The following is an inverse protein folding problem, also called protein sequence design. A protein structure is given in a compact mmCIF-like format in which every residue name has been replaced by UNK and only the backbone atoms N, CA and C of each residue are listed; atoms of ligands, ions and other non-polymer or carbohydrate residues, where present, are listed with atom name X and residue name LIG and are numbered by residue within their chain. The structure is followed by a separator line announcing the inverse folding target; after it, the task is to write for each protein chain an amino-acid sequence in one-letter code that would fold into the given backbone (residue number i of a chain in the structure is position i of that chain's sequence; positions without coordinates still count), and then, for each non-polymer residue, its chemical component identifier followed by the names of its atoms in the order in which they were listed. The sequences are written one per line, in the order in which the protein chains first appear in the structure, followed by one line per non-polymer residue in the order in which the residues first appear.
data_IF_665609581802
#
_entry.id   IF_665609581802
#
_cell.length_a   1.000
_cell.length_b   1.000
_cell.length_c   1.000
_cell.angle_alpha   90.00
_cell.angle_beta   90.00
_cell.angle_gamma   90.00
#
_symmetry.space_group_name_H-M   'P 1'
#
loop_
_entity.id
_entity.type
_entity.pdbx_description
1 polymer ?
#
# COMPACT_ATOMS: atom_id res chain seq x y z
N UNK A 1 -5.88 -12.48 9.05
CA UNK A 1 -7.07 -12.01 8.36
C UNK A 1 -8.17 -12.31 7.77
N UNK A 2 -9.09 -11.72 8.12
CA UNK A 2 -10.77 -12.19 8.10
C UNK A 2 -11.30 -11.63 6.75
N UNK A 3 -11.72 -12.71 6.07
CA UNK A 3 -12.54 -12.41 5.13
C UNK A 3 -12.68 -11.59 3.80
N UNK A 4 -11.60 -11.47 2.97
CA UNK A 4 -11.11 -11.52 1.54
C UNK A 4 -12.45 -12.27 1.16
N UNK A 5 -12.93 -11.44 0.44
CA UNK A 5 -13.94 -12.27 -0.52
C UNK A 5 -13.28 -13.06 -1.72
N UNK A 6 -14.01 -14.02 -1.80
CA UNK A 6 -13.36 -15.42 -2.44
C UNK A 6 -13.08 -14.40 -4.06
N UNK A 7 -13.49 -13.71 -4.50
CA UNK A 7 -13.31 -12.89 -5.58
C UNK A 7 -13.10 -11.80 -5.81
N UNK A 8 -12.50 -10.90 -6.64
CA UNK A 8 -12.78 -9.57 -6.56
C UNK A 8 -13.46 -9.23 -7.54
N UNK A 9 -14.37 -8.03 -7.51
CA UNK A 9 -15.29 -7.28 -8.82
C UNK A 9 -14.11 -6.91 -9.28
N UNK A 10 -12.95 -5.86 -8.89
CA UNK A 10 -12.56 -5.42 -10.18
C UNK A 10 -10.86 -5.65 -9.13
N UNK A 11 -9.87 -5.56 -9.90
CA UNK A 11 -8.50 -5.42 -9.26
C UNK A 11 -7.77 -4.94 -10.59
N UNK A 12 -6.42 -4.20 -9.90
CA UNK A 12 -5.70 -3.18 -10.43
C UNK A 12 -3.76 -3.30 -9.92
N UNK A 13 -3.66 -4.00 -10.58
CA UNK A 13 -2.41 -4.40 -9.61
C UNK A 13 -1.29 -3.57 -11.07
N UNK A 14 -0.14 -2.69 -10.58
CA UNK A 14 1.18 -2.32 -11.21
C UNK A 14 2.25 -3.46 -11.63
N UNK A 15 2.80 -2.91 -12.68
CA UNK A 15 3.98 -3.42 -12.81
C UNK A 15 4.99 -3.09 -11.60
N UNK A 16 6.09 -3.99 -11.30
CA UNK A 16 6.53 -4.10 -10.08
C UNK A 16 7.25 -2.27 -10.33
N UNK A 17 7.86 -1.96 -9.19
CA UNK A 17 8.09 -0.24 -9.11
C UNK A 17 9.66 -0.55 -8.70
N UNK A 18 10.96 -0.30 -8.72
CA UNK A 18 12.24 0.35 -8.44
C UNK A 18 11.66 0.91 -6.79
N UNK A 19 12.35 0.08 -5.85
CA UNK A 19 12.23 0.86 -4.55
C UNK A 19 12.61 2.31 -4.56
N UNK A 20 12.50 2.89 -5.28
CA UNK A 20 13.40 4.19 -5.49
C UNK A 20 12.29 5.41 -4.64
N UNK A 21 13.22 6.14 -4.35
CA UNK A 21 12.34 7.63 -3.83
C UNK A 21 11.15 8.48 -4.51
N UNK A 22 11.19 7.80 -5.60
CA UNK A 22 10.39 8.54 -7.04
C UNK A 22 9.21 7.37 -6.39
N UNK A 23 9.54 6.13 -6.20
CA UNK A 23 8.12 5.44 -6.17
C UNK A 23 6.80 5.33 -5.94
N UNK A 24 6.76 6.36 -4.29
CA UNK A 24 5.13 6.64 -3.95
C UNK A 24 5.06 7.40 -4.44
N UNK A 25 5.12 8.75 -5.32
CA UNK A 25 4.68 9.42 -6.42
C UNK A 25 3.92 8.72 -7.70
N UNK A 26 4.70 7.86 -8.08
CA UNK A 26 3.97 6.95 -9.15
C UNK A 26 2.99 6.15 -8.83
N UNK A 27 2.65 5.63 -7.60
CA UNK A 27 1.77 4.86 -6.81
C UNK A 27 0.41 5.98 -6.60
N UNK A 28 0.58 7.30 -6.14
CA UNK A 28 -0.24 8.40 -6.20
C UNK A 28 -1.26 8.32 -7.80
N UNK A 29 0.13 8.04 -8.65
CA UNK A 29 -0.41 8.25 -9.76
C UNK A 29 -2.09 6.95 -10.20
N UNK A 30 -0.90 6.12 -10.03
CA UNK A 30 -1.98 4.60 -10.19
C UNK A 30 -3.28 4.57 -9.57
N UNK A 31 -3.51 4.76 -8.58
CA UNK A 31 -4.37 5.27 -7.43
C UNK A 31 -5.26 5.91 -7.92
N UNK A 32 -4.87 7.52 -8.06
CA UNK A 32 -5.59 8.68 -9.34
C UNK A 32 -6.60 7.73 -9.91
N UNK A 33 -5.58 7.02 -10.56
CA UNK A 33 -6.18 6.72 -12.11
C UNK A 33 -7.23 5.57 -11.91
N UNK A 34 -7.01 4.48 -11.33
CA UNK A 34 -7.56 3.91 -11.37
C UNK A 34 -9.08 4.26 -10.19
N UNK A 35 -9.37 4.87 -8.96
CA UNK A 35 -9.83 5.61 -8.37
C UNK A 35 -10.78 6.27 -9.40
N UNK A 36 -10.50 6.81 -10.17
CA UNK A 36 -11.50 7.71 -11.41
C UNK A 36 -12.10 6.59 -12.41
N UNK A 37 -11.68 5.90 -12.82
CA UNK A 37 -11.98 4.57 -13.62
C UNK A 37 -12.91 3.28 -13.07
N UNK A 38 -12.88 3.40 -12.00
CA UNK A 38 -13.81 2.58 -10.80
C UNK A 38 -15.06 3.44 -10.07
N UNK A 39 -14.87 4.83 -10.62
CA UNK A 39 -15.79 6.11 -9.96
C UNK A 39 -15.73 6.03 -8.81
N UNK A 40 -14.73 6.01 -7.56
CA UNK A 40 -14.73 6.02 -6.99
C UNK A 40 -13.23 7.19 -6.27
N UNK A 41 -13.91 8.43 -6.85
CA UNK A 41 -13.01 9.92 -6.73
C UNK A 41 -13.44 10.56 -5.25
N UNK A 42 -14.32 10.04 -4.74
CA UNK A 42 -14.52 10.66 -3.13
C UNK A 42 -13.12 9.64 -2.06
N UNK A 43 -12.58 9.00 -2.70
CA UNK A 43 -11.57 8.15 -1.78
C UNK A 43 -10.59 8.78 -2.03
N UNK A 44 -10.20 9.54 -3.01
CA UNK A 44 -8.77 9.34 -3.56
C UNK A 44 -7.67 10.11 -2.55
N UNK A 45 -8.12 11.22 -1.77
CA UNK A 45 -7.08 12.07 -1.08
C UNK A 45 -6.78 11.04 0.39
N UNK A 46 -7.42 9.95 1.11
CA UNK A 46 -7.24 9.60 1.64
C UNK A 46 -6.47 8.07 1.41
N UNK A 47 -6.87 7.68 -0.19
CA UNK A 47 -6.40 6.25 -0.25
C UNK A 47 -4.81 6.67 -0.85
N UNK A 48 -4.70 8.18 -2.04
CA UNK A 48 -3.71 8.69 -1.72
C UNK A 48 -2.65 8.81 -0.49
N UNK A 49 -2.90 8.87 0.17
CA UNK A 49 -1.84 9.55 1.28
C UNK A 49 -1.78 8.48 2.11
N UNK A 50 -2.49 7.09 1.89
CA UNK A 50 -1.89 5.68 2.87
C UNK A 50 -1.21 5.15 1.49
N UNK A 51 -1.35 4.77 0.29
CA UNK A 51 -0.68 4.34 -0.14
C UNK A 51 0.84 5.19 -0.54
N UNK A 52 0.78 6.51 -0.47
CA UNK A 52 2.02 6.66 -0.42
C UNK A 52 2.79 6.41 0.88
N UNK A 53 2.13 6.80 1.92
CA UNK A 53 2.96 6.26 3.18
C UNK A 53 3.57 4.36 2.90
N UNK A 54 2.70 3.70 2.33
CA UNK A 54 2.94 2.44 2.51
C UNK A 54 4.28 2.35 1.42
N UNK A 55 4.00 2.47 0.45
CA UNK A 55 4.84 2.78 -0.68
C UNK A 55 6.64 3.14 -0.10
N UNK A 56 6.17 4.72 0.58
CA UNK A 56 7.39 5.05 1.38
C UNK A 56 7.96 4.23 2.29
N UNK A 57 7.44 3.41 2.81
CA UNK A 57 7.90 2.42 4.26
C UNK A 57 8.15 0.67 3.22
N UNK A 58 7.95 0.42 2.35
CA UNK A 58 8.64 -0.26 1.73
C UNK A 58 10.15 -0.25 1.39
N UNK A 59 10.06 1.42 0.36
CA UNK A 59 11.37 1.67 0.15
C UNK A 59 12.54 2.30 0.96
N UNK A 60 11.54 2.22 2.41
CA UNK A 60 12.47 2.30 3.30
C UNK A 60 13.43 0.92 3.71
N UNK A 61 12.49 0.15 3.93
CA UNK A 61 12.20 -1.13 4.50
C UNK A 61 13.49 -1.90 3.46
N UNK A 62 13.73 -1.11 2.13
CA UNK A 62 14.61 -1.97 0.82
C UNK A 62 15.32 -1.39 1.26
N UNK A 63 16.13 -0.44 1.25
CA UNK A 63 17.34 0.65 1.57
C UNK A 63 18.64 -0.09 2.56
N UNK A 64 19.68 -0.19 1.70
CA UNK A 64 20.70 -0.40 2.85
C UNK A 64 20.72 0.51 3.65
N UNK A 65 22.40 0.82 4.16
CA UNK A 65 22.85 1.47 5.38
C UNK A 65 23.36 2.55 4.71
N UNK A 66 23.55 2.93 3.40
CA UNK A 66 23.47 4.07 2.58
C UNK A 66 22.65 4.88 2.54
N UNK A 67 21.29 4.08 2.25
CA UNK A 67 20.09 4.94 2.11
C UNK A 67 19.49 5.17 0.55
N UNK A 68 20.16 4.10 0.03
CA UNK A 68 19.81 3.67 -1.23
C UNK A 68 18.99 2.35 -1.29
N UNK A 69 18.98 1.61 -2.15
CA UNK A 69 18.42 0.13 -2.54
C UNK A 69 19.41 -0.50 -2.33
N UNK A 70 18.86 -1.48 -2.04
CA UNK A 70 19.65 -2.77 -0.84
C UNK A 70 19.56 -3.64 -2.30
N UNK A 71 20.63 -4.02 -3.44
CA UNK A 71 20.59 -5.15 -4.55
C UNK A 71 20.87 -6.11 -3.77
N UNK A 72 20.21 -7.09 -4.41
CA UNK A 72 20.62 -8.46 -4.04
C UNK A 72 20.46 -9.50 -5.33
N UNK A 73 21.44 -10.14 -5.65
CA UNK A 73 22.23 -10.61 -6.73
C UNK A 73 22.01 -10.36 -8.04
N UNK A 74 22.61 -8.85 -8.01
CA UNK A 74 22.27 -7.60 -9.51
C UNK A 74 21.22 -7.21 -9.15
N UNK A 75 20.27 -7.23 -8.86
CA UNK A 75 19.25 -6.75 -8.76
C UNK A 75 18.29 -5.93 -7.77
N UNK A 76 17.87 -4.51 -8.55
CA UNK A 76 17.04 -3.57 -7.01
C UNK A 76 16.10 -4.22 -6.99
N UNK A 77 15.72 -3.85 -5.66
CA UNK A 77 14.72 -4.24 -5.06
C UNK A 77 13.39 -3.38 -5.49
N UNK A 78 12.04 -3.97 -5.49
CA UNK A 78 10.90 -3.73 -5.88
C UNK A 78 10.06 -3.43 -5.00
N UNK A 79 8.93 -2.69 -5.33
CA UNK A 79 7.41 -2.85 -4.42
C UNK A 79 6.81 -2.80 -5.70
N UNK A 80 5.78 -3.80 -5.39
CA UNK A 80 4.44 -3.46 -5.98
C UNK A 80 3.19 -3.33 -5.41
N UNK A 81 2.02 -2.50 -6.43
CA UNK A 81 1.16 -2.01 -5.38
C UNK A 81 0.06 -2.67 -6.05
N UNK A 82 -1.16 -2.68 -6.00
CA UNK A 82 -2.68 -3.10 -6.38
C UNK A 82 -3.68 -2.80 -5.15
N UNK A 83 -4.21 -2.65 -6.05
CA UNK A 83 -5.67 -1.98 -5.68
C UNK A 83 -7.20 -3.11 -6.04
N UNK A 84 -7.68 -3.53 -4.88
CA UNK A 84 -9.07 -4.28 -5.34
C UNK A 84 -10.11 -3.73 -4.61
N UNK A 85 -10.82 -4.42 -5.39
CA UNK A 85 -12.58 -3.88 -4.58
C UNK A 85 -13.91 -5.33 -4.82
N UNK A 86 -14.48 -5.25 -3.86
CA UNK A 86 -15.77 -6.36 -4.16
C UNK A 86 -17.07 -5.33 -3.72
N UNK A 87 -16.90 -4.17 -4.48
CA UNK A 87 -17.83 -3.30 -4.23
C UNK A 87 -18.32 -2.58 -3.13
N UNK A 88 -18.00 -3.45 -1.89
CA UNK A 88 -18.20 -2.74 -0.24
C UNK A 88 -16.94 -2.57 0.19
N UNK A 89 -16.22 -2.79 -0.04
CA UNK A 89 -14.64 -2.18 0.53
C UNK A 89 -13.49 -2.31 -0.95
N UNK A 90 -12.58 -1.54 -0.43
CA UNK A 90 -11.41 -0.94 -1.26
C UNK A 90 -10.42 -1.42 -0.97
N UNK A 91 -9.68 -2.43 -1.00
CA UNK A 91 -8.44 -2.37 -0.53
C UNK A 91 -7.10 -2.28 -1.23
N UNK A 92 -6.28 -1.12 -0.61
CA UNK A 92 -4.93 -1.19 -0.94
C UNK A 92 -3.59 -2.10 -0.47
N UNK A 93 -2.77 -2.64 -1.66
CA UNK A 93 -1.68 -3.68 -0.90
C UNK A 93 -0.67 -3.30 -1.43
N UNK A 94 0.62 -3.22 -0.61
CA UNK A 94 1.98 -2.90 -1.20
C UNK A 94 2.72 -3.62 -0.93
N UNK A 95 3.28 -4.39 -1.55
CA UNK A 95 4.35 -5.22 -1.90
C UNK A 95 5.74 -4.88 -1.55
N UNK A 96 6.88 -5.37 -0.84
CA UNK A 96 8.14 -5.06 -0.72
C UNK A 96 8.54 -6.67 -0.44
N UNK A 97 10.02 -6.55 -0.96
CA UNK A 97 10.86 -7.81 -1.21
C UNK A 97 11.61 -8.07 0.52
N UNK A 98 11.80 -6.74 0.91
CA UNK A 98 12.66 -6.57 2.37
C UNK A 98 11.84 -7.40 3.52
N UNK A 99 12.48 -8.46 4.12
CA UNK A 99 12.48 -8.94 5.33
C UNK A 99 12.40 -8.21 6.60
N UNK A 100 11.54 -8.50 7.25
CA UNK A 100 11.16 -7.65 8.33
C UNK A 100 9.71 -7.88 8.70
N UNK A 101 9.55 -6.65 9.72
CA UNK A 101 8.42 -6.42 9.94
C UNK A 101 7.97 -5.08 10.15
N UNK A 102 6.71 -4.40 9.44
CA UNK A 102 6.85 -2.83 9.64
C UNK A 102 6.08 -2.78 11.14
N UNK A 103 6.81 -1.84 11.06
CA UNK A 103 6.94 -1.45 12.69
C UNK A 103 6.29 0.21 13.29
N UNK A 104 5.08 0.32 13.63
CA UNK A 104 4.35 1.62 13.90
C UNK A 104 4.81 2.25 15.22
N UNK A 105 5.57 3.41 14.63
CA UNK A 105 6.18 4.28 16.34
C UNK A 105 4.80 4.87 16.75
N UNK A 106 4.62 4.55 18.13
CA UNK A 106 3.85 5.58 19.07
C UNK A 106 4.59 7.19 19.11
N UNK A 107 3.15 8.01 19.55
CA UNK A 107 3.49 9.28 20.03
C UNK A 107 4.56 9.37 20.90
N UNK A 108 5.01 10.56 20.56
CA UNK A 108 6.70 11.22 21.45
C UNK A 108 8.06 10.63 21.13
N UNK A 109 7.84 9.97 19.44
CA UNK A 109 9.20 9.29 19.21
C UNK A 109 9.35 10.58 18.27
N UNK A 110 10.72 10.46 18.42
CA UNK A 110 11.53 12.03 17.82
C UNK A 110 12.10 11.99 16.55
N UNK A 111 11.98 10.65 15.93
CA UNK A 111 11.98 10.39 14.60
C UNK A 111 11.27 10.83 13.92
N UNK A 112 10.93 11.24 12.63
CA UNK A 112 9.88 11.50 12.10
C UNK A 112 9.83 10.40 10.72
N UNK A 113 10.81 9.51 10.36
CA UNK A 113 10.75 8.69 9.81
C UNK A 113 9.81 7.67 10.84
N UNK A 114 8.89 6.90 9.88
CA UNK A 114 8.34 5.77 10.14
C UNK A 114 6.71 6.03 10.72
N UNK A 115 6.46 7.11 10.96
CA UNK A 115 5.34 8.05 11.36
C UNK A 115 4.07 7.69 10.24
N UNK A 116 4.81 7.26 8.92
CA UNK A 116 3.64 6.79 8.18
C UNK A 116 2.50 5.56 8.62
N UNK A 117 3.09 4.66 9.28
CA UNK A 117 2.14 4.15 9.89
C UNK A 117 1.02 4.52 10.74
N UNK A 118 1.61 4.83 11.63
CA UNK A 118 0.08 5.79 12.48
C UNK A 118 -0.74 6.76 11.51
N UNK A 119 -0.34 7.46 10.70
CA UNK A 119 -0.83 7.84 9.70
C UNK A 119 -2.29 7.29 9.09
N UNK A 120 -1.41 5.54 8.90
CA UNK A 120 -2.20 4.44 8.00
C UNK A 120 -3.02 4.01 8.76
N UNK A 121 -3.14 4.30 10.36
CA UNK A 121 -3.88 3.44 11.57
C UNK A 121 -4.81 4.14 12.04
N UNK A 122 -4.43 6.02 12.06
CA UNK A 122 -5.20 6.96 11.52
C UNK A 122 -6.69 6.99 10.98
N UNK A 123 -6.28 6.79 9.56
CA UNK A 123 -6.73 7.00 8.66
C UNK A 123 -7.93 5.70 7.73
N UNK A 124 -7.16 4.50 8.51
CA UNK A 124 -8.24 3.71 8.75
C UNK A 124 -8.95 3.24 9.08
N UNK A 125 -8.94 4.00 10.55
CA UNK A 125 -9.84 3.45 11.90
C UNK A 125 -8.97 1.97 11.94
N UNK A 126 -7.76 1.76 11.75
CA UNK A 126 -7.20 0.75 12.25
C UNK A 126 -7.29 -0.50 11.77
N UNK A 127 -8.07 0.03 10.14
CA UNK A 127 -8.11 -1.42 9.15
C UNK A 127 -7.06 -1.46 8.50
N UNK A 128 -6.11 -1.72 9.11
CA UNK A 128 -4.74 -2.33 8.11
C UNK A 128 -3.97 -3.41 9.07
N UNK A 129 -2.81 -3.97 8.22
CA UNK A 129 -2.09 -5.40 8.87
C UNK A 129 -1.39 -5.46 7.65
N UNK A 130 -0.70 -6.66 7.69
CA UNK A 130 0.46 -7.07 7.31
C UNK A 130 0.74 -8.43 6.91
N UNK A 131 1.31 -9.29 6.15
CA UNK A 131 1.66 -10.59 6.39
C UNK A 131 2.55 -10.98 5.11
N UNK A 132 3.48 -12.16 5.45
CA UNK A 132 4.54 -12.30 4.79
C UNK A 132 3.98 -13.22 3.52
N UNK A 133 4.44 -13.05 2.15
CA UNK A 133 4.39 -14.07 1.14
C UNK A 133 4.12 -16.43 1.73
N UNK A 134 3.74 -16.71 0.74
CA UNK A 134 3.86 -18.18 1.51
C UNK A 134 5.45 -18.79 1.76
N UNK A 135 6.26 -17.95 0.51
CA UNK A 135 7.29 -18.54 0.64
C UNK A 135 8.06 -16.94 0.31
N UNK A 136 9.36 -17.19 0.85
CA UNK A 136 10.06 -16.08 0.91
C UNK A 136 10.15 -14.58 1.70
N UNK A 137 11.22 -14.29 2.22
CA UNK A 137 11.10 -13.15 2.72
C UNK A 137 9.98 -12.06 2.35
N UNK A 138 9.53 -11.64 1.48
CA UNK A 138 8.39 -10.76 0.68
C UNK A 138 7.47 -10.77 1.41
N UNK A 139 6.60 -9.48 2.01
CA UNK A 139 5.48 -8.95 2.73
C UNK A 139 4.76 -8.25 2.10
N UNK A 140 3.35 -8.45 1.91
CA UNK A 140 2.36 -7.19 2.16
C UNK A 140 2.07 -6.56 2.97
N UNK A 141 1.60 -5.41 3.06
CA UNK A 141 1.08 -3.97 3.57
C UNK A 141 -0.38 -3.68 3.18
N UNK A 142 -1.37 -3.82 3.66
CA UNK A 142 -2.96 -3.61 3.43
C UNK A 142 -3.09 -2.86 4.07
N UNK A 143 -4.56 -2.14 3.37
CA UNK A 143 -5.04 -1.24 3.71
C UNK A 143 -6.85 -1.37 3.11
N UNK A 144 -7.92 -1.18 3.99
CA UNK A 144 -8.96 -1.55 4.12
C UNK A 144 -9.79 -0.30 4.23
N UNK A 145 -10.71 0.12 3.22
CA UNK A 145 -11.74 1.43 2.68
C UNK A 145 -12.82 1.65 2.58
N UNK A 146 -13.94 1.83 3.41
CA UNK A 146 -14.97 1.04 3.52
C UNK A 146 -15.76 1.90 2.09
N UNK A 147 -16.54 1.42 1.51
CA UNK A 147 -17.10 2.20 0.39
C UNK A 147 -18.50 2.75 0.52
N UNK A 148 -18.37 4.07 0.18
CA UNK A 148 -20.30 4.44 0.60
C UNK A 148 -21.05 3.73 -0.28
N UNK A 149 -21.97 3.24 -0.01
CA UNK A 149 -23.41 2.86 -0.58
C UNK A 149 -23.88 4.21 -1.45
N UNK A 150 -24.02 5.18 -1.09
CA UNK A 150 -24.73 6.74 -1.63
C UNK A 150 -23.88 6.68 -2.90
N UNK A 151 -22.61 6.24 -3.69
CA UNK A 151 -21.66 6.31 -4.61
C UNK A 151 -22.54 4.98 -5.35
N UNK A 152 -23.37 5.22 -6.78
CA UNK A 152 -23.74 4.24 -7.71
C UNK A 152 -22.76 3.73 -8.24
N UNK A 153 -22.27 2.42 -7.96
CA UNK A 153 -21.64 1.58 -8.14
C UNK A 153 -21.90 1.01 -9.60
N UNK A 154 -20.36 2.12 -10.61
CA UNK A 154 -20.40 1.62 -11.70
C UNK A 154 -19.59 0.38 -12.37
N UNK A 155 -19.73 -0.56 -11.91
CA UNK A 155 -18.70 -2.17 -11.54
C UNK A 155 -19.27 -2.66 -13.00
N UNK A 156 -20.50 -2.31 -14.01
CA UNK A 156 -20.57 -2.84 -14.98
C UNK A 156 -20.07 -3.66 -15.75
#
# INVERSE_FOLDING_TARGET
MSGRPAAWLASSVMPPLGALRTAPAIARGHVRNTLAAWRLSELWDTVELVVSELAANGVNASAGPDGRPAFHNGRMPVIQVGLFTDGAVLVAEVWDQAGGVPVRKGPGDADESGRGLDIVHELTNARWGWHHAPAGPAKCVWAEFPISRASPTAFI
#
